data_IF_545562205862
#
_entry.id   IF_545562205862
#
_cell.length_a   1.000
_cell.length_b   1.000
_cell.length_c   1.000
_cell.angle_alpha   90.00
_cell.angle_beta   90.00
_cell.angle_gamma   90.00
#
_symmetry.space_group_name_H-M   'P 1'
#
loop_
_entity.id
_entity.type
_entity.pdbx_description
1 polymer ?
#
# COMPACT_ATOMS: atom_id res chain seq x y z
N UNK A 1 -21.84 19.56 -13.92
CA UNK A 1 -20.91 19.65 -12.54
C UNK A 1 -19.84 20.51 -12.58
N UNK A 2 -18.76 19.78 -13.06
CA UNK A 2 -17.16 20.34 -13.72
C UNK A 2 -17.15 21.79 -14.23
N UNK A 3 -18.17 21.97 -14.83
CA UNK A 3 -18.14 23.41 -16.18
C UNK A 3 -18.54 24.41 -15.25
N UNK A 4 -19.42 24.35 -13.69
CA UNK A 4 -20.00 24.97 -12.73
C UNK A 4 -18.52 25.33 -11.60
N UNK A 5 -17.10 24.77 -12.21
CA UNK A 5 -15.92 25.13 -10.83
C UNK A 5 -15.50 26.17 -11.65
N UNK A 6 -15.08 26.18 -13.05
CA UNK A 6 -14.44 27.49 -13.61
C UNK A 6 -14.67 28.83 -13.18
N UNK A 7 -13.61 29.11 -12.50
CA UNK A 7 -13.26 30.52 -12.04
C UNK A 7 -14.27 30.90 -10.95
N UNK A 8 -14.63 29.77 -9.93
CA UNK A 8 -14.61 29.57 -9.01
C UNK A 8 -13.65 29.06 -7.72
N UNK A 9 -13.03 29.66 -7.18
CA UNK A 9 -12.19 29.26 -5.82
C UNK A 9 -12.43 27.95 -5.12
N UNK A 10 -11.26 26.98 -5.35
CA UNK A 10 -11.23 25.49 -4.91
C UNK A 10 -12.04 25.11 -3.92
N UNK A 11 -12.47 23.85 -4.05
CA UNK A 11 -13.48 23.52 -2.85
C UNK A 11 -13.10 22.01 -2.21
N UNK A 12 -12.08 22.33 -1.14
CA UNK A 12 -11.31 21.65 -0.48
C UNK A 12 -12.27 20.22 -0.47
N UNK A 13 -13.43 20.29 0.22
CA UNK A 13 -14.17 19.08 0.38
C UNK A 13 -14.56 18.59 -0.34
N UNK A 14 -14.87 18.92 -1.88
CA UNK A 14 -15.29 18.00 -3.28
C UNK A 14 -14.61 17.12 -3.42
N UNK A 15 -14.91 15.64 -2.64
CA UNK A 15 -14.56 14.66 -2.90
C UNK A 15 -14.97 14.06 -4.26
N UNK A 16 -13.79 13.08 -4.72
CA UNK A 16 -13.74 12.48 -5.96
C UNK A 16 -14.41 11.23 -5.98
N UNK A 17 -14.57 10.45 -4.75
CA UNK A 17 -15.39 9.46 -4.69
C UNK A 17 -16.36 9.66 -3.37
N UNK A 18 -17.47 9.05 -3.40
CA UNK A 18 -18.84 9.20 -2.49
C UNK A 18 -18.70 8.13 -1.28
N UNK A 19 -19.48 8.50 -0.27
CA UNK A 19 -19.37 7.94 1.31
C UNK A 19 -19.64 6.43 1.27
N UNK A 20 -20.23 5.71 0.22
CA UNK A 20 -20.05 4.54 0.40
C UNK A 20 -19.76 3.34 -0.49
N UNK A 21 -18.38 4.24 -0.89
CA UNK A 21 -17.34 3.79 -1.58
C UNK A 21 -16.19 3.12 -0.72
N UNK A 22 -16.12 1.33 -1.20
CA UNK A 22 -14.85 1.12 -0.26
C UNK A 22 -13.75 1.39 -0.82
N UNK A 23 -12.94 2.34 -0.70
CA UNK A 23 -11.51 2.62 -1.05
C UNK A 23 -11.52 3.53 -0.49
N UNK A 24 -10.05 4.27 -0.72
CA UNK A 24 -9.37 5.42 -0.48
C UNK A 24 -8.42 6.58 -1.31
N UNK A 25 -8.19 7.32 -1.28
CA UNK A 25 -7.39 8.01 -2.22
C UNK A 25 -6.60 8.84 -1.55
N UNK A 26 -5.11 9.02 -2.40
CA UNK A 26 -4.67 10.37 -2.06
C UNK A 26 -4.44 11.60 -3.31
N UNK A 27 -5.02 12.68 -2.69
CA UNK A 27 -5.00 13.81 -4.06
C UNK A 27 -3.91 14.66 -3.81
N UNK A 28 -2.70 14.75 -4.99
CA UNK A 28 -1.86 15.41 -4.80
C UNK A 28 -2.27 16.88 -5.24
N UNK A 29 -3.40 17.05 -5.76
CA UNK A 29 -3.44 18.66 -5.73
C UNK A 29 -3.61 19.55 -4.30
N UNK A 30 -4.57 18.59 -3.59
CA UNK A 30 -4.61 18.86 -2.34
C UNK A 30 -3.65 18.54 -1.27
N UNK A 31 -2.91 17.76 -1.51
CA UNK A 31 -2.01 17.27 -0.75
C UNK A 31 -2.78 16.59 0.75
N UNK A 32 -4.13 15.80 0.40
CA UNK A 32 -4.82 15.37 1.34
C UNK A 32 -5.36 13.56 1.29
N UNK A 33 -4.95 12.74 2.38
CA UNK A 33 -5.87 11.71 2.29
C UNK A 33 -7.19 11.36 2.59
N UNK A 34 -7.95 10.77 1.97
CA UNK A 34 -9.40 10.80 1.78
C UNK A 34 -10.07 9.33 2.20
N UNK A 35 -10.42 9.22 3.27
CA UNK A 35 -11.30 7.88 3.32
C UNK A 35 -13.08 7.86 3.46
N UNK A 36 -13.61 7.32 2.42
CA UNK A 36 -14.75 7.62 2.10
C UNK A 36 -15.24 6.44 3.68
N UNK A 37 -16.24 6.62 4.06
CA UNK A 37 -16.89 6.00 5.18
C UNK A 37 -17.36 4.36 5.33
N UNK A 38 -17.08 4.39 3.45
CA UNK A 38 -17.50 2.67 2.99
C UNK A 38 -15.96 1.97 3.44
N UNK A 39 -15.15 2.44 3.74
CA UNK A 39 -13.71 1.42 4.28
C UNK A 39 -13.86 1.49 5.50
N UNK A 40 -14.55 2.31 6.41
CA UNK A 40 -14.24 1.74 7.69
C UNK A 40 -15.06 1.02 8.24
N UNK A 41 -15.44 -0.31 7.62
CA UNK A 41 -15.78 -1.86 7.82
C UNK A 41 -14.68 -2.51 7.62
N UNK A 42 -15.29 -3.86 8.45
CA UNK A 42 -14.80 -5.16 8.32
C UNK A 42 -14.61 -5.07 6.54
N UNK A 43 -13.34 -6.19 6.45
CA UNK A 43 -12.16 -6.54 6.58
C UNK A 43 -11.64 -5.33 7.15
N UNK A 44 -11.60 -4.21 6.68
CA UNK A 44 -10.85 -3.08 6.63
C UNK A 44 -10.60 -2.70 8.10
N UNK A 45 -11.82 -2.55 8.83
CA UNK A 45 -11.29 -1.68 10.33
C UNK A 45 -12.76 -2.11 11.27
N UNK A 46 -12.45 -2.44 12.26
CA UNK A 46 -13.35 -2.83 13.45
C UNK A 46 -12.83 -2.11 15.09
N UNK A 47 -13.96 -1.28 15.21
CA UNK A 47 -13.93 -1.01 16.75
C UNK A 47 -13.70 -1.83 17.83
N UNK A 48 -13.86 -3.34 17.32
CA UNK A 48 -13.47 -4.19 18.49
C UNK A 48 -12.46 -5.05 18.02
N UNK A 49 -11.67 -4.85 17.14
CA UNK A 49 -10.60 -6.00 16.66
C UNK A 49 -9.17 -5.14 17.39
N UNK A 50 -8.52 -5.51 17.75
CA UNK A 50 -7.02 -5.33 18.52
C UNK A 50 -6.32 -4.22 17.29
N UNK A 51 -5.09 -3.88 18.04
CA UNK A 51 -4.67 -2.95 16.91
C UNK A 51 -3.44 -3.31 15.76
N UNK A 52 -3.00 -4.65 15.87
CA UNK A 52 -2.68 -5.43 14.94
C UNK A 52 -3.62 -5.80 13.96
N UNK A 53 -4.63 -6.18 14.21
CA UNK A 53 -5.53 -6.35 13.05
C UNK A 53 -6.08 -4.85 12.53
N UNK A 54 -6.28 -3.94 13.14
CA UNK A 54 -6.65 -2.64 12.41
C UNK A 54 -5.38 -1.74 11.88
N UNK A 55 -4.32 -2.15 12.47
CA UNK A 55 -3.11 -1.65 11.41
C UNK A 55 -3.00 -2.74 10.54
N UNK A 56 -2.48 -3.73 10.47
CA UNK A 56 -2.57 -4.17 9.28
C UNK A 56 -3.48 -3.76 8.28
N UNK A 57 -4.76 -4.10 8.28
CA UNK A 57 -5.65 -3.59 7.93
C UNK A 57 -5.79 -2.63 7.17
N UNK A 58 -6.54 -1.57 7.50
CA UNK A 58 -6.76 -0.06 7.18
C UNK A 58 -6.11 0.89 8.00
N UNK A 59 -4.61 0.53 8.66
CA UNK A 59 -3.73 0.87 8.94
C UNK A 59 -2.17 0.90 7.77
N UNK A 60 -2.56 -0.36 6.99
CA UNK A 60 -1.50 -0.68 5.86
C UNK A 60 -2.24 0.65 4.41
N UNK A 61 -3.73 0.78 4.65
CA UNK A 61 -4.24 1.94 3.42
C UNK A 61 -4.00 2.83 3.92
N UNK A 62 -3.72 3.83 4.53
CA UNK A 62 -3.29 4.90 5.94
C UNK A 62 -2.07 5.41 4.98
N UNK A 63 -1.02 4.19 5.25
CA UNK A 63 0.25 4.36 4.95
C UNK A 63 0.41 3.97 3.32
N UNK A 64 0.15 3.31 2.81
CA UNK A 64 -0.39 3.87 0.90
C UNK A 64 -1.02 4.83 0.65
N UNK A 65 -2.13 5.45 0.75
CA UNK A 65 -2.04 6.81 0.95
C UNK A 65 -1.29 7.97 0.60
N UNK A 66 -0.45 8.02 2.47
CA UNK A 66 0.59 8.65 2.82
C UNK A 66 1.52 8.66 1.80
N UNK A 67 2.10 7.21 1.58
CA UNK A 67 2.79 7.14 0.29
C UNK A 67 2.93 7.49 -1.11
N UNK A 68 1.92 7.76 -1.89
CA UNK A 68 1.49 8.09 -2.87
C UNK A 68 1.89 9.47 -2.87
N UNK A 69 1.85 10.10 -2.05
CA UNK A 69 2.65 11.74 -2.05
C UNK A 69 4.08 11.97 -1.97
N UNK A 70 4.78 10.38 -2.18
CA UNK A 70 6.03 10.32 -2.86
C UNK A 70 6.48 9.17 -3.54
N UNK A 71 5.02 8.82 -4.26
CA UNK A 71 5.72 7.77 -5.38
C UNK A 71 6.06 8.53 -6.22
N UNK A 72 5.86 7.95 -7.73
CA UNK A 72 6.95 8.19 -8.96
C UNK A 72 5.85 9.56 -9.47
N UNK A 73 4.98 9.35 -8.97
CA UNK A 73 3.77 10.36 -9.47
C UNK A 73 3.45 11.83 -8.21
N UNK A 74 3.43 11.08 -7.28
CA UNK A 74 2.89 12.37 -6.45
C UNK A 74 4.02 13.25 -5.74
N UNK A 75 5.69 12.56 -6.18
CA UNK A 75 6.60 13.31 -5.80
C UNK A 75 6.99 14.59 -6.39
N UNK A 76 6.15 14.72 -7.87
CA UNK A 76 5.90 15.66 -8.47
C UNK A 76 5.16 17.21 -7.94
N UNK A 77 4.49 17.05 -7.05
CA UNK A 77 4.02 17.73 -6.51
C UNK A 77 4.19 17.99 -5.12
N UNK A 78 4.38 19.58 -5.31
CA UNK A 78 4.95 20.28 -3.34
C UNK A 78 3.62 20.11 -2.65
N UNK A 79 3.96 20.51 -1.77
CA UNK A 79 3.20 20.26 -0.43
C UNK A 79 1.84 21.71 -0.37
N UNK A 80 2.23 22.61 -1.87
CA UNK A 80 0.54 23.45 -1.87
C UNK A 80 0.24 22.43 -3.15
N UNK A 81 0.10 21.29 -3.70
CA UNK A 81 -0.16 20.64 -4.63
C UNK A 81 0.24 21.38 -6.08
N UNK A 82 1.11 22.51 -6.11
CA UNK A 82 1.70 22.60 -7.38
C UNK A 82 2.28 21.18 -7.87
N UNK A 83 2.31 21.43 -9.45
CA UNK A 83 3.16 20.56 -10.35
C UNK A 83 4.77 21.56 -10.65
N UNK A 84 5.46 20.74 -9.39
CA UNK A 84 6.86 21.52 -9.05
C UNK A 84 7.72 20.54 -8.99
N UNK A 85 9.03 20.46 -9.41
CA UNK A 85 9.97 19.97 -9.02
C UNK A 85 10.87 20.22 -8.26
N UNK A 86 10.72 19.79 -7.21
CA UNK A 86 11.14 20.11 -5.38
C UNK A 86 12.29 19.40 -4.54
N UNK A 87 12.36 18.09 -5.64
CA UNK A 87 13.58 17.19 -5.23
C UNK A 87 15.23 17.66 -5.78
N UNK A 88 15.87 17.42 -4.65
CA UNK A 88 17.84 17.57 -5.55
C UNK A 88 17.58 16.49 -6.36
N UNK A 89 18.65 16.74 -7.28
CA UNK A 89 18.79 15.74 -7.95
C UNK A 89 19.47 14.44 -8.00
N UNK A 90 20.19 14.68 -6.59
CA UNK A 90 20.34 13.69 -5.68
C UNK A 90 19.27 12.79 -5.49
N UNK A 91 18.19 13.56 -4.50
CA UNK A 91 17.10 12.54 -4.13
C UNK A 91 16.55 12.08 -5.47
N UNK A 92 15.81 12.62 -6.34
CA UNK A 92 15.77 12.06 -7.80
C UNK A 92 16.29 10.89 -8.17
N UNK A 93 17.74 10.79 -8.32
CA UNK A 93 18.18 10.13 -8.61
C UNK A 93 18.14 8.54 -7.53
N UNK A 94 18.35 9.04 -6.37
CA UNK A 94 18.11 7.67 -5.47
C UNK A 94 16.62 7.22 -5.50
N UNK A 95 15.94 8.06 -5.71
CA UNK A 95 14.47 7.41 -5.88
C UNK A 95 14.39 6.70 -7.06
N UNK A 96 14.81 6.94 -7.82
CA UNK A 96 14.71 6.51 -9.42
C UNK A 96 15.98 4.99 -9.44
N UNK A 97 16.95 4.75 -8.60
CA UNK A 97 16.96 3.99 -8.70
C UNK A 97 16.60 2.71 -7.48
N UNK A 98 15.81 3.04 -6.70
CA UNK A 98 15.25 2.47 -5.48
C UNK A 98 13.68 2.18 -6.12
N UNK A 99 13.18 2.40 -6.96
CA UNK A 99 11.90 2.61 -7.65
C UNK A 99 11.83 2.05 -8.79
N UNK A 100 13.04 1.97 -9.36
CA UNK A 100 13.23 0.70 -10.41
C UNK A 100 13.71 -0.80 -9.95
N UNK A 101 13.72 -1.22 -8.45
CA UNK A 101 13.84 -2.31 -7.61
C UNK A 101 12.56 -2.88 -7.66
N UNK A 102 11.56 -2.04 -7.46
CA UNK A 102 9.78 -2.32 -7.40
C UNK A 102 9.72 -2.74 -8.71
N UNK A 103 9.56 -1.91 -9.72
CA UNK A 103 9.22 -1.82 -10.89
C UNK A 103 10.09 -3.25 -11.72
N UNK A 104 11.25 -3.63 -11.26
CA UNK A 104 11.82 -4.78 -11.83
C UNK A 104 10.87 -5.99 -11.35
N UNK A 105 10.82 -6.05 -9.60
CA UNK A 105 10.04 -7.08 -8.82
C UNK A 105 9.01 -7.59 -9.74
N UNK A 106 8.14 -6.51 -9.79
CA UNK A 106 6.70 -6.85 -10.55
C UNK A 106 6.33 -6.66 -11.43
N UNK A 107 7.68 -6.61 -12.56
CA UNK A 107 7.72 -6.81 -14.03
C UNK A 107 7.73 -8.95 -14.10
N UNK A 108 7.13 -9.59 -13.95
CA UNK A 108 6.60 -10.66 -14.11
C UNK A 108 5.53 -11.16 -15.23
N UNK A 109 5.69 -12.18 -14.91
CA UNK A 109 4.70 -13.41 -15.68
C UNK A 109 3.90 -13.64 -15.01
N UNK A 110 2.11 -13.49 -15.20
CA UNK A 110 0.99 -13.80 -14.64
C UNK A 110 0.20 -14.89 -15.35
N UNK A 111 0.64 -16.45 -14.86
CA UNK A 111 0.45 -17.48 -15.51
C UNK A 111 -0.68 -17.35 -15.65
N UNK A 112 -2.15 -16.87 -14.91
CA UNK A 112 -3.44 -16.98 -14.21
C UNK A 112 -4.23 -15.70 -15.65
N UNK A 113 -3.41 -15.09 -15.89
CA UNK A 113 -4.04 -14.17 -16.83
C UNK A 113 -3.10 -14.42 -18.70
N UNK A 114 -2.36 -15.47 -17.99
CA UNK A 114 -1.76 -15.45 -19.67
C UNK A 114 -0.84 -14.41 -20.24
N UNK A 115 -0.49 -13.07 -19.94
CA UNK A 115 0.10 -12.20 -19.82
C UNK A 115 1.62 -11.79 -18.92
N UNK A 116 2.03 -11.42 -19.46
CA UNK A 116 3.05 -10.12 -18.55
C UNK A 116 2.84 -9.04 -17.77
N UNK A 117 3.16 -9.08 -16.18
CA UNK A 117 2.57 -7.51 -15.81
C UNK A 117 3.81 -6.52 -16.32
N UNK A 118 3.63 -5.18 -16.43
CA UNK A 118 4.68 -3.82 -17.35
C UNK A 118 4.80 -3.49 -15.66
N UNK A 119 5.92 -3.84 -14.29
CA UNK A 119 6.11 -2.92 -13.26
C UNK A 119 5.60 -1.65 -13.28
N UNK A 120 6.57 -0.99 -14.54
CA UNK A 120 6.44 0.58 -15.03
C UNK A 120 5.16 1.08 -14.43
N UNK A 121 3.67 0.21 -14.90
CA UNK A 121 2.62 0.94 -15.18
C UNK A 121 2.04 1.06 -13.43
N UNK A 122 2.62 -0.33 -13.20
CA UNK A 122 2.10 -0.49 -11.14
C UNK A 122 3.14 0.06 -10.41
N UNK A 123 4.29 0.63 -10.63
CA UNK A 123 5.36 1.46 -9.83
C UNK A 123 4.42 1.66 -8.73
N UNK A 124 3.76 2.91 -8.94
CA UNK A 124 3.45 4.25 -7.73
C UNK A 124 2.41 3.02 -7.10
N UNK A 125 1.75 2.34 -7.34
CA UNK A 125 0.80 1.69 -6.42
C UNK A 125 1.48 0.31 -5.61
N UNK A 126 2.08 -0.71 -6.43
CA UNK A 126 3.72 -1.38 -5.57
C UNK A 126 4.33 -0.65 -4.92
N UNK A 127 4.77 1.12 -5.02
CA UNK A 127 5.59 1.51 -4.00
C UNK A 127 4.65 1.96 -2.72
N UNK A 128 3.65 2.15 -3.22
CA UNK A 128 2.48 2.65 -2.27
C UNK A 128 2.27 1.77 -1.20
N UNK A 129 2.35 0.32 -1.39
CA UNK A 129 1.89 -1.00 -0.77
C UNK A 129 3.22 -1.38 0.20
N UNK A 130 4.25 -1.49 -0.74
CA UNK A 130 5.37 -1.52 0.32
C UNK A 130 5.83 -0.90 1.10
N UNK A 131 5.48 0.72 1.19
CA UNK A 131 6.07 1.87 1.71
C UNK A 131 4.90 1.84 3.05
N UNK A 132 3.38 1.67 2.48
CA UNK A 132 1.94 1.92 3.63
C UNK A 132 2.50 0.47 4.53
N UNK A 133 2.50 -0.51 4.23
CA UNK A 133 2.84 -1.91 5.26
C UNK A 133 3.86 -1.51 6.38
N UNK A 134 4.95 -0.86 5.79
CA UNK A 134 6.10 -0.70 6.69
C UNK A 134 5.60 0.36 7.22
N UNK A 135 5.35 1.23 7.06
CA UNK A 135 4.89 2.46 7.73
C UNK A 135 3.57 2.00 8.98
N UNK A 136 2.46 1.24 8.56
CA UNK A 136 1.72 0.54 9.04
C UNK A 136 2.31 -0.48 10.40
N UNK A 137 3.24 -1.06 10.07
CA UNK A 137 4.15 -1.77 11.09
C UNK A 137 5.18 -0.33 12.00
N UNK A 138 5.65 0.00 11.73
CA UNK A 138 6.22 1.08 12.72
C UNK A 138 4.71 1.97 13.78
N UNK A 139 3.91 2.11 13.31
CA UNK A 139 2.35 2.37 14.03
C UNK A 139 2.06 1.24 15.17
N UNK A 140 2.39 0.46 14.74
CA UNK A 140 1.99 -1.32 15.06
C UNK A 140 3.06 -1.20 16.44
N UNK A 141 4.20 -1.18 16.28
CA UNK A 141 5.55 -1.11 17.22
C UNK A 141 5.15 0.03 18.09
N UNK A 142 4.98 1.39 17.85
CA UNK A 142 4.91 2.62 18.58
C UNK A 142 3.19 2.41 19.77
N UNK A 143 2.21 1.76 19.00
CA UNK A 143 1.29 1.30 20.19
C UNK A 143 1.72 0.33 20.80
N UNK A 144 2.19 -0.79 20.74
CA UNK A 144 2.00 -1.99 21.42
C UNK A 144 3.57 -1.56 22.68
N UNK A 145 4.09 -1.05 22.27
CA UNK A 145 5.43 -0.04 23.50
C UNK A 145 4.52 0.90 24.51
N UNK A 146 3.55 1.35 23.90
CA UNK A 146 2.67 2.14 25.27
C UNK A 146 1.92 1.07 26.00
N UNK A 147 1.51 0.05 25.35
CA UNK A 147 0.80 -0.77 26.08
C UNK A 147 1.44 -1.77 26.98
N UNK A 148 3.25 -1.54 26.63
CA UNK A 148 4.18 -2.34 27.54
C UNK A 148 4.43 -3.82 26.89
N UNK A 149 3.76 -4.05 25.80
CA UNK A 149 3.96 -5.26 24.46
C UNK A 149 5.15 -4.80 23.41
N UNK A 150 5.14 -6.09 22.74
CA UNK A 150 6.36 -6.06 21.82
C UNK A 150 5.12 -6.84 20.50
N UNK A 151 6.02 -7.31 19.12
CA UNK A 151 5.60 -7.62 18.15
C UNK A 151 5.44 -8.89 18.51
N UNK A 152 5.98 -9.58 19.42
CA UNK A 152 6.00 -10.99 19.35
C UNK A 152 5.36 -11.65 20.91
N UNK A 153 4.40 -10.81 21.22
CA UNK A 153 3.62 -10.87 22.25
C UNK A 153 2.68 -11.83 21.86
N UNK A 154 1.96 -12.94 21.96
CA UNK A 154 0.86 -13.49 21.65
C UNK A 154 -0.40 -13.45 22.48
N UNK A 155 -1.07 -13.38 21.82
CA UNK A 155 -2.35 -13.32 21.89
C UNK A 155 -3.76 -14.61 22.39
N UNK A 156 -4.24 -14.81 23.10
CA UNK A 156 -5.46 -15.77 23.35
C UNK A 156 -5.19 -16.75 22.24
N UNK A 157 -5.19 -16.34 20.95
CA UNK A 157 -5.66 -17.58 19.86
C UNK A 157 -4.01 -18.22 19.32
N UNK A 158 -3.00 -17.88 20.36
CA UNK A 158 -1.76 -18.45 20.19
C UNK A 158 -0.67 -17.54 18.96
N UNK A 159 -1.10 -16.64 18.05
CA UNK A 159 -0.73 -15.67 17.20
C UNK A 159 0.14 -14.76 17.88
N UNK A 160 1.19 -14.25 17.75
CA UNK A 160 2.11 -12.74 18.02
C UNK A 160 1.41 -11.72 17.07
N UNK A 161 1.50 -10.72 17.90
CA UNK A 161 0.85 -9.27 17.46
C UNK A 161 1.58 -8.89 15.78
N UNK A 162 2.99 -9.39 15.19
CA UNK A 162 2.80 -9.18 14.16
C UNK A 162 2.70 -10.05 12.66
N UNK A 163 1.86 -11.30 13.75
CA UNK A 163 1.88 -12.47 12.96
C UNK A 163 -0.02 -11.74 12.63
N UNK A 164 -0.37 -11.46 13.57
CA UNK A 164 -1.94 -10.86 13.20
C UNK A 164 -1.87 -9.50 12.52
N UNK A 165 -0.61 -9.26 12.10
CA UNK A 165 -1.09 -7.64 11.48
C UNK A 165 -0.49 -8.23 10.18
N UNK A 166 0.52 -9.10 9.88
CA UNK A 166 0.35 -9.72 8.05
C UNK A 166 -0.91 -10.28 7.72
N UNK A 167 -1.26 -11.68 8.80
CA UNK A 167 -2.43 -12.00 7.95
C UNK A 167 -3.57 -11.08 7.60
N UNK A 168 -4.05 -9.69 8.72
CA UNK A 168 -4.88 -9.05 8.53
C UNK A 168 -4.52 -8.40 7.32
N UNK A 169 -3.69 -7.91 7.08
CA UNK A 169 -3.02 -7.32 5.58
C UNK A 169 -3.33 -8.05 4.77
N UNK A 170 -3.01 -8.96 4.88
CA UNK A 170 -3.40 -9.91 3.43
C UNK A 170 -4.69 -10.60 3.22
N UNK A 171 -5.36 -10.81 4.79
CA UNK A 171 -7.20 -10.69 4.54
C UNK A 171 -7.91 -9.73 3.70
N UNK A 172 -7.45 -8.05 3.65
CA UNK A 172 -7.72 -7.33 2.90
C UNK A 172 -7.99 -7.40 0.87
N UNK A 173 -6.90 -8.80 0.64
CA UNK A 173 -6.68 -8.51 -0.82
C UNK A 173 -7.46 -10.13 -1.24
N UNK A 174 -8.68 -10.81 -0.13
CA UNK A 174 -9.02 -12.11 -0.39
C UNK A 174 -10.21 -11.40 -1.72
N UNK A 175 -9.99 -11.67 -2.78
CA UNK A 175 -10.56 -11.47 -3.96
C UNK A 175 -9.75 -12.78 -4.95
N UNK A 176 -11.03 -13.41 -5.66
CA UNK A 176 -11.05 -14.09 -6.79
C UNK A 176 -11.53 -12.96 -8.62
N UNK A 177 -11.10 -13.04 -9.24
CA UNK A 177 -11.24 -12.75 -10.47
C UNK A 177 -11.10 -13.60 -11.80
N UNK A 178 -11.92 -13.32 -12.28
CA UNK A 178 -12.07 -14.30 -13.59
C UNK A 178 -11.47 -14.10 -14.68
N UNK A 179 -10.54 -15.10 -15.43
CA UNK A 179 -9.74 -15.15 -16.04
C UNK A 179 -9.03 -13.68 -16.89
N UNK A 180 -10.75 -13.53 -18.13
CA UNK A 180 -10.77 -12.33 -18.69
C UNK A 180 -10.16 -11.07 -17.83
N UNK A 181 -11.10 -11.36 -17.28
CA UNK A 181 -11.00 -9.28 -16.36
C UNK A 181 -9.49 -9.60 -15.91
N UNK A 182 -9.08 -10.86 -15.18
CA UNK A 182 -7.42 -11.08 -14.84
C UNK A 182 -6.42 -10.32 -15.25
N UNK A 183 -6.55 -10.76 -17.03
CA UNK A 183 -5.82 -10.49 -18.09
C UNK A 183 -5.89 -8.94 -18.13
N UNK A 184 -7.30 -7.88 -18.46
CA UNK A 184 -7.24 -6.64 -18.71
C UNK A 184 -6.92 -5.77 -17.38
N UNK A 185 -7.12 -6.45 -16.21
CA UNK A 185 -6.35 -5.67 -15.26
C UNK A 185 -4.99 -5.52 -15.37
N UNK A 186 -4.27 -7.14 -15.76
CA UNK A 186 -2.91 -6.52 -15.60
C UNK A 186 -2.41 -5.49 -16.67
N UNK A 187 -3.01 -5.70 -17.98
CA UNK A 187 -2.64 -4.98 -18.88
C UNK A 187 -3.22 -3.33 -18.88
N UNK A 188 -3.98 -2.93 -18.35
CA UNK A 188 -4.73 -1.53 -18.52
C UNK A 188 -4.83 -0.88 -16.90
N UNK A 189 -4.35 -1.42 -15.46
CA UNK A 189 -4.61 -1.17 -14.21
C UNK A 189 -3.37 -0.47 -13.56
N UNK A 190 -3.19 0.49 -12.78
CA UNK A 190 -2.22 0.97 -12.36
C UNK A 190 -1.55 -0.23 -11.19
N UNK A 191 -2.98 -0.98 -10.72
CA UNK A 191 -2.68 -1.76 -9.54
C UNK A 191 -2.44 -3.01 -9.51
N UNK A 192 -1.03 -3.80 -9.39
CA UNK A 192 -1.01 -5.37 -9.35
C UNK A 192 -2.42 -6.41 -9.12
N UNK A 193 -2.41 -7.28 -9.54
CA UNK A 193 -3.42 -8.32 -8.36
C UNK A 193 -3.52 -8.38 -7.03
N UNK A 194 -4.07 -9.19 -6.46
CA UNK A 194 -4.28 -8.96 -5.17
C UNK A 194 -3.33 -10.01 -4.54
N UNK A 195 -3.04 -11.00 -5.07
CA UNK A 195 -2.06 -12.04 -4.80
C UNK A 195 -0.49 -11.43 -4.90
N UNK A 196 -0.50 -10.88 -6.09
CA UNK A 196 0.89 -9.79 -6.14
C UNK A 196 0.67 -8.79 -4.90
N UNK A 197 -0.20 -7.84 -4.91
CA UNK A 197 0.06 -6.43 -4.09
C UNK A 197 0.44 -7.50 -2.44
N UNK A 198 -0.28 -8.37 -2.29
CA UNK A 198 -0.08 -9.29 -1.00
C UNK A 198 1.78 -10.09 -0.63
N UNK A 199 2.22 -10.66 -1.63
CA UNK A 199 3.07 -11.91 -1.88
C UNK A 199 4.05 -11.34 -2.08
N UNK A 200 4.43 -10.02 -3.05
CA UNK A 200 5.68 -9.03 -3.62
C UNK A 200 5.83 -8.24 -2.06
N UNK A 201 4.68 -7.73 -1.74
CA UNK A 201 5.19 -6.38 -0.92
C UNK A 201 5.46 -7.50 0.60
N UNK A 202 5.11 -7.99 0.69
CA UNK A 202 5.38 -8.95 2.37
C UNK A 202 6.77 -9.85 2.38
N UNK A 203 7.15 -10.18 1.00
CA UNK A 203 8.45 -10.73 0.53
C UNK A 203 9.66 -9.65 0.87
N UNK A 204 9.44 -8.07 0.56
CA UNK A 204 10.23 -7.17 1.07
C UNK A 204 10.46 -6.73 2.56
N UNK A 205 9.56 -7.45 3.32
CA UNK A 205 9.75 -7.42 4.75
C UNK A 205 10.30 -8.40 5.86
N UNK A 206 11.84 -8.18 5.93
CA UNK A 206 12.37 -8.64 6.87
C UNK A 206 11.41 -9.61 8.09
N UNK A 207 10.45 -8.70 8.61
CA UNK A 207 10.06 -8.62 9.48
C UNK A 207 8.82 -9.75 9.20
N UNK A 208 8.35 -10.43 8.37
CA UNK A 208 7.02 -11.02 8.28
C UNK A 208 8.15 -12.32 7.86
N UNK A 209 9.38 -12.30 7.14
CA UNK A 209 10.34 -13.67 7.24
C UNK A 209 10.74 -14.31 8.13
N UNK A 210 11.05 -13.38 9.51
CA UNK A 210 11.10 -13.63 11.61
C UNK A 210 9.78 -14.53 11.74
N UNK A 211 8.70 -13.33 11.21
CA UNK A 211 7.39 -13.64 11.97
C UNK A 211 7.06 -15.48 11.91
N UNK A 212 6.99 -15.58 10.86
CA UNK A 212 6.68 -16.92 10.16
C UNK A 212 7.80 -17.89 10.17
N UNK A 213 9.15 -17.69 10.22
CA UNK A 213 10.46 -18.49 10.19
C UNK A 213 10.42 -18.81 8.85
N UNK A 214 10.43 -18.18 7.69
CA UNK A 214 10.59 -18.27 6.40
C UNK A 214 12.32 -18.08 6.16
N UNK A 215 12.53 -19.72 5.67
CA UNK A 215 13.70 -19.46 5.80
C UNK A 215 14.46 -18.55 4.04
N UNK A 216 15.56 -18.24 4.17
CA UNK A 216 15.96 -17.83 2.96
C UNK A 216 15.90 -19.00 1.78
N UNK A 217 15.90 -18.22 0.39
CA UNK A 217 15.40 -18.54 -0.78
C UNK A 217 14.12 -19.58 -0.44
N UNK A 218 12.85 -19.37 -0.01
CA UNK A 218 11.39 -19.56 0.00
C UNK A 218 10.81 -18.46 -0.85
N UNK A 219 10.09 -18.60 -1.56
CA UNK A 219 9.07 -17.36 -2.56
C UNK A 219 8.91 -16.28 -1.74
N UNK A 220 8.26 -16.11 -0.40
CA UNK A 220 8.12 -15.42 0.43
C UNK A 220 9.62 -14.48 0.77
N UNK A 221 10.26 -14.74 0.55
CA UNK A 221 11.70 -14.15 0.87
C UNK A 221 12.44 -13.84 0.01
N UNK A 222 12.79 -12.32 -0.32
CA UNK A 222 13.65 -12.01 -0.93
C UNK A 222 15.03 -11.43 -0.46
N UNK A 223 16.10 -11.89 -0.90
CA UNK A 223 17.54 -11.64 0.21
C UNK A 223 17.56 -10.54 -0.12
N UNK A 224 17.24 -9.54 -1.16
CA UNK A 224 17.58 -8.22 -1.65
C UNK A 224 16.16 -7.63 -1.63
N UNK A 225 15.46 -7.34 -0.76
CA UNK A 225 13.96 -6.84 -0.51
C UNK A 225 14.15 -5.25 -0.71
N UNK A 226 13.12 -4.42 -1.83
CA UNK A 226 13.11 -3.32 -2.57
C UNK A 226 13.02 -2.65 -1.37
N UNK A 227 13.21 -1.94 -1.20
CA UNK A 227 12.92 -0.50 -0.15
C UNK A 227 13.41 0.81 -0.68
N UNK A 228 12.23 1.33 -1.43
CA UNK A 228 12.23 3.03 -1.33
C UNK A 228 12.35 4.30 -0.16
N UNK A 229 11.71 3.48 0.69
CA UNK A 229 11.94 4.24 1.79
C UNK A 229 12.59 3.53 3.02
#
# INVERSE_FOLDING_TARGET
RWLQKIGKPIDRYDWTMTPPTINAYYDPQFNTINFPAGILQPPFFSSDADDATNLGAEGSVIGHEITHGFDDQGRKFDEKGNLHDWWTAEDAKNYDERGKCISDEYTQEIPEAGVKQNGLLTQGEDTADNGGLYLALIGLENSLKQQGKTLETKGDDGLTEVQRFFLSFANNWCEELRPEIMRTVVLTNPHSLPKYRVNNTIANMPEFARAFGCAKGKPLVHENACRVW
#
